data_IF_481122096785
#
_entry.id   IF_481122096785
#
_cell.length_a   1.000
_cell.length_b   1.000
_cell.length_c   1.000
_cell.angle_alpha   90.00
_cell.angle_beta   90.00
_cell.angle_gamma   90.00
#
_symmetry.space_group_name_H-M   'P 1'
#
loop_
_entity.id
_entity.type
_entity.pdbx_description
1 polymer ?
#
# COMPACT_ATOMS: atom_id res chain seq x y z
N UNK A 1 -9.57 13.37 1.98
CA UNK A 1 -8.00 13.26 2.28
C UNK A 1 -7.68 11.70 1.93
N UNK A 2 -6.38 12.54 0.65
CA UNK A 2 -5.87 11.19 0.00
C UNK A 2 -4.81 10.66 -0.23
N UNK A 3 -3.86 10.72 1.16
CA UNK A 3 -3.04 10.00 1.36
C UNK A 3 -3.11 9.13 2.50
N UNK A 4 -1.94 8.72 2.91
CA UNK A 4 -1.79 7.92 3.89
C UNK A 4 -0.31 7.96 4.70
N UNK A 5 -0.32 8.04 6.09
CA UNK A 5 1.25 8.33 6.72
C UNK A 5 1.90 7.01 5.90
N UNK A 6 3.31 6.87 6.25
CA UNK A 6 4.19 5.59 6.42
C UNK A 6 3.76 4.46 7.35
N UNK A 7 3.12 4.73 8.06
CA UNK A 7 2.84 3.80 9.72
C UNK A 7 1.29 3.42 8.73
N UNK A 8 0.54 4.13 8.34
CA UNK A 8 -0.66 3.53 7.62
C UNK A 8 -0.57 2.48 6.92
N UNK A 9 0.38 3.21 5.46
CA UNK A 9 1.13 2.50 4.51
C UNK A 9 0.81 0.89 4.77
N UNK A 10 2.49 1.18 5.78
CA UNK A 10 2.72 -0.23 6.61
C UNK A 10 1.68 -1.22 6.67
N UNK A 11 0.67 -0.61 7.69
CA UNK A 11 -0.26 -1.50 7.70
C UNK A 11 -0.64 -2.42 6.87
N UNK A 12 -1.34 -1.45 6.02
CA UNK A 12 -2.03 -2.00 4.70
C UNK A 12 -1.38 -3.37 4.03
N UNK A 13 0.29 -2.79 3.83
CA UNK A 13 1.17 -4.17 3.51
C UNK A 13 1.03 -4.92 4.51
N UNK A 14 1.05 -5.12 5.47
CA UNK A 14 1.54 -6.25 6.07
C UNK A 14 -0.01 -6.82 6.41
N UNK A 15 -1.26 -5.83 6.13
CA UNK A 15 -2.14 -7.30 5.65
C UNK A 15 -2.42 -7.56 4.68
N UNK A 16 -1.92 -7.11 3.48
CA UNK A 16 -2.33 -7.59 2.10
C UNK A 16 -1.46 -9.07 2.38
N UNK A 17 -0.05 -8.64 2.85
CA UNK A 17 0.91 -9.59 2.97
C UNK A 17 0.46 -11.28 3.55
N UNK A 18 -0.26 -10.99 4.58
CA UNK A 18 -0.59 -11.88 5.65
C UNK A 18 -1.91 -12.57 5.00
N UNK A 19 -3.01 -11.51 4.01
CA UNK A 19 -3.93 -12.50 3.23
C UNK A 19 -3.45 -13.37 2.16
N UNK A 20 -2.18 -12.85 1.81
CA UNK A 20 -1.55 -13.29 0.47
C UNK A 20 -1.15 -14.86 0.65
N UNK A 21 -0.33 -14.95 2.17
CA UNK A 21 0.21 -16.12 2.94
C UNK A 21 -0.76 -16.86 2.91
N UNK A 22 -2.17 -16.45 4.14
CA UNK A 22 -3.49 -17.60 4.12
C UNK A 22 -4.12 -17.98 3.10
N UNK A 23 -4.01 -17.11 1.87
CA UNK A 23 -5.30 -17.74 0.69
C UNK A 23 -3.94 -18.00 -0.40
N UNK A 24 -3.11 -17.77 -0.58
CA UNK A 24 -2.42 -17.81 -1.38
C UNK A 24 -2.91 -17.29 -2.75
N UNK A 25 -2.96 -16.05 -2.74
CA UNK A 25 -3.26 -15.00 -3.47
C UNK A 25 -3.37 -13.64 -3.01
N UNK A 26 -2.91 -12.74 -4.35
CA UNK A 26 -3.46 -11.17 -3.32
C UNK A 26 -4.83 -10.81 -3.52
N UNK A 27 -5.08 -10.02 -2.18
CA UNK A 27 -6.43 -9.92 -1.99
C UNK A 27 -6.63 -8.95 -3.05
N UNK A 28 -8.08 -8.80 -3.53
CA UNK A 28 -8.84 -7.84 -4.65
C UNK A 28 -8.51 -6.42 -4.27
N UNK A 29 -8.75 -6.12 -2.54
CA UNK A 29 -8.88 -4.94 -2.09
C UNK A 29 -8.31 -5.21 -0.96
N UNK A 30 -7.53 -3.98 -0.68
CA UNK A 30 -6.64 -3.66 0.48
C UNK A 30 -8.02 -2.72 1.92
N UNK A 31 -7.92 -2.74 2.71
CA UNK A 31 -8.60 -2.05 3.49
C UNK A 31 -7.58 -0.92 4.75
N UNK A 32 -8.08 -0.04 4.79
CA UNK A 32 -7.01 0.74 5.57
C UNK A 32 -8.23 2.00 6.06
N UNK A 33 -8.75 1.73 7.10
CA UNK A 33 -9.45 2.45 8.26
C UNK A 33 -10.75 2.56 7.09
N UNK A 34 -11.71 3.62 6.83
CA UNK A 34 -12.57 3.52 5.73
C UNK A 34 -12.37 3.71 4.61
N UNK A 35 -10.90 3.21 3.77
CA UNK A 35 -10.59 3.40 2.74
C UNK A 35 -10.87 1.65 2.18
N UNK A 36 -11.40 1.88 0.89
CA UNK A 36 -11.19 0.54 0.09
C UNK A 36 -10.34 0.55 -1.20
N UNK A 37 -8.91 0.21 -1.12
CA UNK A 37 -8.30 0.46 -2.75
C UNK A 37 -8.29 -1.04 -3.13
N UNK A 38 -8.08 -0.84 -4.35
CA UNK A 38 -8.81 -2.01 -5.21
C UNK A 38 -7.00 -2.65 -5.59
N UNK A 39 -6.52 -4.21 -6.03
CA UNK A 39 -5.55 -4.50 -5.92
C UNK A 39 -5.08 -3.65 -7.33
N UNK A 40 -5.40 -3.37 -8.56
CA UNK A 40 -4.33 -2.19 -9.34
C UNK A 40 -3.90 -1.16 -8.62
N UNK A 41 -4.72 -0.27 -7.65
CA UNK A 41 -4.43 0.75 -6.77
C UNK A 41 -3.30 0.80 -5.92
N UNK A 42 -3.39 -0.45 -4.76
CA UNK A 42 -2.35 -0.72 -3.74
C UNK A 42 -1.27 -0.82 -4.62
N UNK A 43 -1.03 -1.96 -6.05
CA UNK A 43 0.16 -2.37 -6.67
C UNK A 43 0.95 -0.75 -7.03
N UNK A 44 -0.22 -0.20 -7.45
CA UNK A 44 0.76 1.25 -8.16
C UNK A 44 1.14 1.78 -6.99
N UNK A 45 0.99 2.05 -5.54
CA UNK A 45 1.08 2.49 -4.68
C UNK A 45 2.58 1.69 -3.97
N UNK A 46 2.50 0.69 -3.67
CA UNK A 46 3.43 -0.01 -4.01
C UNK A 46 4.92 0.47 -4.74
N UNK A 47 4.29 0.27 -6.07
CA UNK A 47 5.58 0.37 -7.06
C UNK A 47 6.21 2.29 -6.96
N UNK A 48 5.34 3.57 -6.46
CA UNK A 48 5.69 4.76 -6.48
C UNK A 48 6.24 4.56 -4.68
N UNK A 49 6.07 3.87 -4.01
CA UNK A 49 6.99 4.14 -2.48
C UNK A 49 8.47 3.07 -3.08
N UNK A 50 8.36 2.19 -3.94
CA UNK A 50 9.56 1.62 -4.13
C UNK A 50 10.66 2.18 -4.55
N UNK A 51 9.92 2.58 -5.63
CA UNK A 51 10.34 3.76 -6.95
C UNK A 51 11.12 5.08 -6.04
N UNK A 52 10.21 5.70 -4.69
CA UNK A 52 11.00 6.66 -4.41
C UNK A 52 11.97 6.53 -3.20
N UNK A 53 12.10 4.95 -2.98
CA UNK A 53 12.74 4.56 -2.11
C UNK A 53 13.91 4.74 -2.65
N UNK A 54 14.13 4.08 -3.50
CA UNK A 54 15.80 3.53 -4.58
C UNK A 54 16.24 4.79 -5.27
N UNK A 55 15.36 5.75 -5.75
CA UNK A 55 15.74 7.30 -6.36
C UNK A 55 16.00 8.16 -4.60
N UNK A 56 16.04 7.96 -3.83
CA UNK A 56 15.76 9.11 -2.85
C UNK A 56 16.57 8.29 -1.31
N UNK A 57 17.10 7.19 -1.59
CA UNK A 57 17.28 6.10 -0.10
C UNK A 57 16.80 6.81 1.00
N UNK A 58 15.13 6.68 0.88
CA UNK A 58 14.46 6.68 2.48
C UNK A 58 13.00 6.39 1.76
N UNK A 59 12.19 6.13 2.93
CA UNK A 59 10.75 6.18 2.89
C UNK A 59 10.53 7.20 2.50
N UNK A 60 9.00 7.44 1.96
CA UNK A 60 8.14 8.79 1.92
C UNK A 60 7.27 8.73 3.15
N UNK A 61 7.25 10.10 3.60
CA UNK A 61 6.33 10.56 4.83
C UNK A 61 4.73 9.97 4.76
N UNK A 62 4.50 10.30 3.11
CA UNK A 62 3.24 9.86 3.00
C UNK A 62 3.28 9.59 1.63
N UNK A 63 1.94 8.67 1.11
CA UNK A 63 1.89 7.73 0.34
C UNK A 63 0.35 8.52 -0.49
N UNK A 64 0.59 8.82 -1.24
CA UNK A 64 -1.31 9.14 -1.95
C UNK A 64 -1.59 7.90 -2.08
N UNK A 65 -3.08 8.03 -2.22
CA UNK A 65 -3.45 7.19 -2.36
C UNK A 65 -4.28 6.81 -3.94
N UNK A 66 -3.57 6.03 -4.92
CA UNK A 66 -4.21 6.06 -5.78
C UNK A 66 -5.85 5.28 -5.96
N UNK A 67 -6.80 5.79 -7.19
CA UNK A 67 -8.03 5.76 -7.13
C UNK A 67 -8.34 5.39 -8.73
#
# INVERSE_FOLDING_TARGET
>A
MESLTLQEYREMVDDIMETSKRTGEMPEYANIHDITISRKNYFAMIEKVNKFLLEMGRNPRSIKIEK
#
